data_IF_623851154454
#
_entry.id   IF_623851154454
#
_cell.length_a   1.000
_cell.length_b   1.000
_cell.length_c   1.000
_cell.angle_alpha   90.00
_cell.angle_beta   90.00
_cell.angle_gamma   90.00
#
_symmetry.space_group_name_H-M   'P 1'
#
loop_
_entity.id
_entity.type
_entity.pdbx_description
1 polymer ?
#
# COMPACT_ATOMS: atom_id res chain seq x y z
N UNK A 1 27.46 -19.77 -15.89
CA UNK A 1 26.74 -19.82 -14.57
C UNK A 1 27.28 -19.22 -13.41
N UNK A 2 28.24 -18.90 -13.58
CA UNK A 2 29.08 -18.21 -12.14
C UNK A 2 29.21 -16.69 -12.25
N UNK A 3 29.27 -16.04 -13.83
CA UNK A 3 28.97 -14.86 -14.53
C UNK A 3 27.98 -14.34 -13.62
N UNK A 4 26.76 -14.67 -14.02
CA UNK A 4 25.53 -14.73 -14.14
C UNK A 4 25.23 -13.84 -12.66
N UNK A 5 24.90 -15.35 -11.97
CA UNK A 5 25.23 -15.63 -10.25
C UNK A 5 25.82 -13.74 -9.93
N UNK A 6 27.26 -13.92 -10.16
CA UNK A 6 28.16 -12.59 -9.65
C UNK A 6 27.31 -10.99 -10.04
N UNK A 7 27.01 -11.33 -11.18
CA UNK A 7 25.90 -10.28 -11.87
C UNK A 7 24.92 -10.08 -11.30
N UNK A 8 23.88 -10.77 -10.79
CA UNK A 8 22.77 -10.66 -10.39
C UNK A 8 23.22 -10.16 -8.61
N UNK A 9 24.14 -10.48 -8.37
CA UNK A 9 24.58 -10.26 -6.64
C UNK A 9 25.23 -8.58 -6.82
N UNK A 10 25.84 -8.32 -7.85
CA UNK A 10 26.10 -6.77 -8.00
C UNK A 10 25.24 -6.08 -7.89
N UNK A 11 24.33 -6.42 -8.81
CA UNK A 11 23.14 -5.57 -9.39
C UNK A 11 22.38 -5.52 -8.04
N UNK A 12 21.80 -6.17 -7.29
CA UNK A 12 20.99 -5.81 -6.15
C UNK A 12 21.75 -5.29 -5.01
N UNK A 13 23.28 -5.81 -4.66
CA UNK A 13 24.03 -4.57 -4.09
C UNK A 13 23.51 -3.14 -4.66
N UNK A 14 23.70 -2.35 -5.30
CA UNK A 14 24.06 -1.37 -6.10
C UNK A 14 22.58 -1.63 -5.95
N UNK A 15 21.53 -1.62 -6.43
CA UNK A 15 20.51 -1.01 -6.24
C UNK A 15 19.92 -1.24 -4.48
N UNK A 16 20.27 -1.80 -4.01
CA UNK A 16 19.95 -1.76 -2.13
C UNK A 16 20.37 -0.36 -1.63
N UNK A 17 21.91 -0.35 -1.90
CA UNK A 17 22.71 0.85 -1.69
C UNK A 17 22.36 2.09 -2.24
N UNK A 18 21.80 2.31 -3.30
CA UNK A 18 21.02 3.61 -3.91
C UNK A 18 19.76 3.83 -3.59
N UNK A 19 19.22 2.59 -3.01
CA UNK A 19 17.57 2.83 -2.57
C UNK A 19 18.52 3.04 -0.99
N UNK A 20 18.98 2.67 -0.48
CA UNK A 20 19.16 2.92 1.05
C UNK A 20 19.80 4.87 1.07
N UNK A 21 20.38 5.11 0.20
CA UNK A 21 21.02 6.60 0.21
C UNK A 21 19.48 7.53 -0.48
N UNK A 22 18.97 6.76 -1.39
CA UNK A 22 17.68 7.77 -1.50
C UNK A 22 16.64 7.83 -0.56
N UNK A 23 16.41 6.49 0.33
CA UNK A 23 15.59 6.34 1.24
C UNK A 23 16.17 7.76 2.69
N UNK A 24 17.62 7.52 2.57
CA UNK A 24 17.71 8.90 3.69
C UNK A 24 17.66 10.19 3.34
N UNK A 25 18.02 10.22 2.14
CA UNK A 25 17.56 11.70 1.30
C UNK A 25 16.15 11.98 1.66
N UNK A 26 15.17 11.04 1.14
CA UNK A 26 13.84 11.62 1.06
C UNK A 26 13.36 11.41 2.17
N UNK A 27 13.70 10.77 3.23
CA UNK A 27 13.39 10.92 4.77
C UNK A 27 12.99 12.43 5.05
N UNK A 28 11.69 12.45 5.54
CA UNK A 28 11.34 13.72 6.12
C UNK A 28 10.58 14.66 4.55
N UNK A 29 10.60 14.42 3.80
CA UNK A 29 10.35 14.89 2.37
C UNK A 29 9.29 13.99 1.43
N UNK A 30 7.88 14.16 2.07
CA UNK A 30 7.24 12.77 1.12
C UNK A 30 7.08 13.49 -0.21
N UNK A 31 6.95 14.80 -0.60
CA UNK A 31 7.03 14.90 -1.88
C UNK A 31 8.18 14.40 -2.79
N UNK A 32 9.62 14.77 -2.48
CA UNK A 32 10.44 14.09 -3.50
C UNK A 32 10.46 12.15 -3.70
N UNK A 33 9.80 11.68 -2.65
CA UNK A 33 9.63 10.58 -1.65
C UNK A 33 8.23 10.01 -3.52
N UNK A 34 7.68 10.87 -2.96
CA UNK A 34 6.11 10.48 -4.05
C UNK A 34 7.06 10.11 -5.70
N UNK A 35 7.67 11.33 -6.02
CA UNK A 35 8.67 11.67 -7.36
C UNK A 35 9.88 10.31 -7.81
N UNK A 36 10.25 10.34 -6.72
CA UNK A 36 11.00 8.62 -6.62
C UNK A 36 10.31 7.70 -6.95
N UNK A 37 8.82 7.48 -6.35
CA UNK A 37 8.06 6.02 -6.57
C UNK A 37 7.16 6.27 -7.53
N UNK A 38 6.97 7.23 -8.28
CA UNK A 38 6.38 7.51 -9.50
C UNK A 38 7.68 7.42 -11.08
N UNK A 39 8.81 7.58 -10.52
CA UNK A 39 9.80 7.28 -11.51
C UNK A 39 10.04 5.56 -11.49
N UNK A 40 10.41 5.43 -10.51
CA UNK A 40 10.58 3.76 -10.31
C UNK A 40 9.20 3.38 -10.55
N UNK A 41 8.20 3.52 -10.77
CA UNK A 41 6.69 2.88 -11.51
C UNK A 41 6.86 2.77 -12.93
N UNK A 42 7.55 4.41 -13.41
CA UNK A 42 7.59 4.66 -14.78
C UNK A 42 9.14 3.81 -15.26
N UNK A 43 9.93 3.72 -14.52
CA UNK A 43 11.18 2.90 -14.84
C UNK A 43 10.85 1.10 -15.13
N UNK A 44 10.45 0.70 -14.59
CA UNK A 44 9.41 -0.87 -14.09
C UNK A 44 9.09 -0.93 -15.51
N UNK A 45 8.28 -0.41 -16.02
CA UNK A 45 7.13 -0.64 -17.39
C UNK A 45 8.53 -0.36 -18.62
N UNK A 46 8.97 0.85 -18.17
CA UNK A 46 10.20 0.90 -19.71
C UNK A 46 11.11 -0.12 -20.12
N UNK A 47 11.29 -0.59 -18.53
CA UNK A 47 12.61 -1.76 -18.23
C UNK A 47 11.44 -3.30 -18.79
N UNK A 48 10.46 -3.49 -19.09
CA UNK A 48 9.68 -4.31 -19.64
C UNK A 48 8.73 -3.99 -20.39
N UNK A 49 8.77 -3.69 -21.42
CA UNK A 49 7.87 -2.91 -22.40
C UNK A 49 6.86 -3.87 -22.66
N UNK A 50 7.20 -5.28 -23.05
CA UNK A 50 6.63 -5.85 -23.65
C UNK A 50 5.61 -6.73 -22.38
N UNK A 51 5.75 -7.12 -21.27
CA UNK A 51 5.43 -7.63 -20.11
C UNK A 51 3.71 -7.01 -19.59
N UNK A 52 2.75 -7.54 -20.32
CA UNK A 52 1.61 -7.21 -19.85
C UNK A 52 1.20 -7.53 -18.02
N UNK A 53 2.21 -8.78 -17.81
CA UNK A 53 1.86 -8.86 -16.01
C UNK A 53 2.42 -7.66 -14.70
N UNK A 54 3.97 -7.35 -15.98
CA UNK A 54 4.08 -6.46 -15.01
C UNK A 54 3.78 -4.82 -15.24
N UNK A 55 3.32 -4.50 -16.11
CA UNK A 55 2.19 -3.03 -17.20
C UNK A 55 0.71 -3.69 -15.81
N UNK A 56 0.51 -4.44 -15.79
CA UNK A 56 -0.69 -4.92 -14.79
C UNK A 56 -0.73 -4.68 -13.39
N UNK A 57 0.27 -5.01 -12.44
CA UNK A 57 0.83 -4.48 -11.37
C UNK A 57 1.30 -3.10 -10.94
N UNK A 58 1.96 -2.99 -12.14
CA UNK A 58 2.45 -1.37 -12.06
C UNK A 58 1.06 -0.46 -12.21
N UNK A 59 0.18 -0.78 -12.96
CA UNK A 59 -0.98 0.17 -13.32
C UNK A 59 -2.13 0.04 -11.66
N UNK A 60 -2.03 -1.56 -11.04
CA UNK A 60 -2.88 -1.36 -9.86
C UNK A 60 -2.09 -0.81 -8.66
N UNK A 61 -0.54 -0.44 -8.51
CA UNK A 61 -0.19 0.67 -7.77
C UNK A 61 -0.24 1.91 -7.96
N UNK A 62 0.03 2.26 -9.19
CA UNK A 62 -0.21 3.62 -9.71
C UNK A 62 -1.69 4.04 -9.43
N UNK A 63 -2.56 3.04 -9.39
CA UNK A 63 -4.17 3.38 -9.23
C UNK A 63 -3.96 4.01 -8.04
N UNK A 64 -3.65 2.44 -6.80
CA UNK A 64 -3.53 2.63 -5.56
C UNK A 64 -2.59 4.05 -5.15
N UNK A 65 -1.90 4.67 -5.36
CA UNK A 65 -1.06 6.09 -5.11
C UNK A 65 -1.94 7.29 -5.12
N UNK A 66 -2.46 7.01 -6.95
CA UNK A 66 -3.14 8.23 -7.33
C UNK A 66 -4.65 8.43 -6.48
N UNK A 67 -4.78 7.08 -5.81
CA UNK A 67 -6.01 7.22 -4.55
C UNK A 67 -5.17 7.81 -3.48
N UNK A 68 -4.14 7.64 -2.78
CA UNK A 68 -4.06 7.97 -1.83
C UNK A 68 -3.97 9.71 -2.20
N UNK A 69 -3.37 10.30 -2.91
CA UNK A 69 -3.00 11.79 -3.25
C UNK A 69 -3.96 12.43 -3.63
N UNK A 70 -5.56 11.76 -4.05
CA UNK A 70 -6.37 12.41 -4.42
C UNK A 70 -7.18 12.15 -3.34
N UNK A 71 -7.48 11.29 -2.23
CA UNK A 71 -7.91 11.18 -0.77
C UNK A 71 -7.40 12.04 0.14
N UNK A 72 -6.10 12.47 -0.09
CA UNK A 72 -5.33 14.09 0.39
C UNK A 72 -6.56 14.98 0.91
N UNK A 73 -6.72 15.31 -0.73
CA UNK A 73 -7.68 16.66 -0.61
C UNK A 73 -9.19 16.37 -0.91
N UNK A 74 -9.61 15.11 -0.74
CA UNK A 74 -11.02 14.78 -0.60
C UNK A 74 -11.25 14.59 0.65
N UNK A 75 -10.53 13.73 1.53
CA UNK A 75 -10.58 13.23 2.53
C UNK A 75 -10.25 13.92 4.09
N UNK A 76 -8.76 14.20 3.66
CA UNK A 76 -7.96 14.94 4.80
C UNK A 76 -8.35 16.28 5.12
N UNK A 77 -8.62 17.18 3.87
CA UNK A 77 -8.64 18.29 3.88
C UNK A 77 -9.90 19.25 4.40
N UNK A 78 -11.20 18.34 3.51
CA UNK A 78 -12.30 18.57 3.45
C UNK A 78 -12.94 17.86 5.11
N UNK A 79 -13.06 18.54 5.84
CA UNK A 79 -13.95 17.75 7.26
C UNK A 79 -15.28 18.12 7.37
N UNK A 80 -15.52 17.27 6.55
CA UNK A 80 -17.51 16.66 6.18
C UNK A 80 -17.69 15.73 7.24
N UNK A 81 -18.72 15.25 8.21
CA UNK A 81 -19.76 14.24 8.60
C UNK A 81 -19.85 13.37 7.43
N UNK A 82 -20.46 14.11 5.94
CA UNK A 82 -20.67 13.37 4.37
C UNK A 82 -19.44 12.38 4.11
N UNK A 83 -18.25 13.19 4.38
CA UNK A 83 -16.84 12.77 3.94
C UNK A 83 -16.14 11.26 4.40
N UNK A 84 -16.70 11.44 6.38
CA UNK A 84 -16.45 10.38 7.18
C UNK A 84 -17.58 9.29 6.69
N UNK A 85 -18.90 9.73 6.64
CA UNK A 85 -19.57 8.90 6.03
C UNK A 85 -19.55 7.68 4.84
N UNK A 86 -19.31 8.24 3.85
CA UNK A 86 -18.53 7.83 2.28
C UNK A 86 -17.28 7.18 2.75
N UNK A 87 -16.35 7.42 3.19
CA UNK A 87 -15.62 6.47 3.64
C UNK A 87 -15.81 5.17 4.46
N UNK A 88 -16.30 5.22 5.53
CA UNK A 88 -16.88 4.36 6.35
C UNK A 88 -18.19 3.44 5.33
N UNK A 89 -18.81 3.95 4.70
CA UNK A 89 -19.62 2.74 3.68
C UNK A 89 -18.77 2.40 2.58
N UNK A 90 -17.48 3.08 2.35
CA UNK A 90 -17.42 2.55 0.90
C UNK A 90 -15.93 1.41 1.43
N UNK A 91 -15.23 1.55 2.83
CA UNK A 91 -14.99 0.53 3.48
C UNK A 91 -15.82 -1.10 3.35
N UNK A 92 -17.00 -0.64 4.05
CA UNK A 92 -18.16 -1.95 4.98
C UNK A 92 -18.54 -1.73 3.60
N UNK A 93 -18.57 -1.76 1.77
CA UNK A 93 -19.22 -1.99 0.59
C UNK A 93 -17.73 -2.88 0.16
N UNK A 94 -16.66 -2.44 0.17
CA UNK A 94 -15.75 -3.04 0.17
C UNK A 94 -15.27 -4.82 1.00
N UNK A 95 -15.37 -4.50 2.04
CA UNK A 95 -15.66 -5.91 2.93
C UNK A 95 -16.95 -6.98 2.16
N UNK A 96 -18.16 -6.11 2.54
CA UNK A 96 -19.15 -7.21 1.68
C UNK A 96 -18.80 -7.78 0.65
N UNK A 97 -18.20 -7.26 -0.18
CA UNK A 97 -17.75 -7.41 -1.61
C UNK A 97 -16.76 -8.44 -1.95
N UNK A 98 -15.76 -8.41 -1.15
CA UNK A 98 -14.27 -9.31 -1.48
C UNK A 98 -14.10 -10.30 -0.11
N UNK A 99 -14.81 -10.93 -0.47
CA UNK A 99 -15.33 -11.94 0.44
C UNK A 99 -13.81 -12.88 1.38
N UNK A 100 -12.91 -12.88 0.19
CA UNK A 100 -11.48 -13.63 0.17
C UNK A 100 -10.35 -13.13 1.25
N UNK A 101 -10.63 -11.60 1.60
CA UNK A 101 -10.02 -10.80 2.29
C UNK A 101 -10.04 -11.42 3.52
N UNK A 102 -8.51 -11.78 3.85
CA UNK A 102 -8.21 -12.81 5.29
C UNK A 102 -8.47 -12.04 6.34
N UNK A 103 -8.26 -10.49 6.53
CA UNK A 103 -8.35 -9.32 7.49
C UNK A 103 -9.84 -9.29 7.49
N UNK A 104 -10.73 -9.54 6.96
CA UNK A 104 -12.28 -9.06 6.86
C UNK A 104 -12.45 -8.75 8.03
N UNK A 105 -12.57 -10.04 8.77
CA UNK A 105 -13.54 -10.10 10.41
C UNK A 105 -13.15 -9.00 11.05
N UNK A 106 -11.07 -9.06 11.46
CA UNK A 106 -10.67 -8.19 11.83
C UNK A 106 -11.17 -6.77 12.20
N UNK A 107 -11.11 -6.56 10.87
CA UNK A 107 -11.39 -5.14 9.90
C UNK A 107 -12.68 -4.52 10.52
N UNK A 108 -13.78 -5.49 10.62
CA UNK A 108 -15.52 -5.38 10.16
C UNK A 108 -15.26 -5.09 12.30
N UNK A 109 -14.66 -5.75 13.20
CA UNK A 109 -14.80 -5.41 14.53
C UNK A 109 -13.85 -4.37 14.32
N UNK A 110 -12.91 -4.02 14.18
CA UNK A 110 -12.12 -2.46 14.36
C UNK A 110 -13.11 -1.39 13.94
N UNK A 111 -13.77 -1.27 12.88
CA UNK A 111 -14.87 -0.86 11.88
C UNK A 111 -15.92 -0.35 12.87
N UNK A 112 -16.31 -1.14 13.42
CA UNK A 112 -17.85 -1.65 14.72
C UNK A 112 -17.64 -0.57 15.83
N UNK A 113 -15.88 -0.94 15.97
CA UNK A 113 -15.76 -0.36 17.62
C UNK A 113 -15.08 1.41 17.29
N UNK A 114 -14.83 1.83 16.00
CA UNK A 114 -14.51 2.56 14.82
C UNK A 114 -16.03 3.81 15.40
N UNK A 115 -16.87 2.91 14.78
CA UNK A 115 -18.44 3.69 14.18
C UNK A 115 -18.55 4.18 15.84
N UNK A 116 -19.41 3.24 17.17
CA UNK A 116 -19.38 3.06 18.14
C UNK A 116 -18.68 4.54 19.39
N UNK A 117 -17.43 4.19 18.65
CA UNK A 117 -16.59 5.77 19.48
C UNK A 117 -17.07 6.71 19.06
N UNK A 118 -16.85 7.21 17.58
CA UNK A 118 -17.57 8.38 17.18
C UNK A 118 -18.56 8.61 17.26
N UNK A 119 -19.58 7.55 17.64
CA UNK A 119 -20.92 8.12 18.09
C UNK A 119 -20.99 8.68 19.34
N UNK A 120 -20.55 8.11 20.45
CA UNK A 120 -20.03 8.48 21.86
C UNK A 120 -19.24 10.24 21.79
N UNK A 121 -18.69 9.79 21.16
CA UNK A 121 -17.66 11.57 21.13
C UNK A 121 -18.30 12.35 20.30
N UNK A 122 -18.99 11.96 19.22
CA UNK A 122 -20.47 13.01 18.40
C UNK A 122 -21.26 13.28 20.18
N UNK A 123 -21.59 12.60 20.51
CA UNK A 123 -22.69 13.09 21.73
C UNK A 123 -22.54 14.07 22.92
N UNK A 124 -20.95 13.74 23.30
CA UNK A 124 -20.37 13.99 24.01
C UNK A 124 -19.60 15.49 23.83
N UNK A 125 -19.75 16.04 22.31
CA UNK A 125 -19.31 17.20 22.04
C UNK A 125 -17.60 17.30 22.20
N UNK A 126 -17.01 15.45 22.07
CA UNK A 126 -15.71 15.58 22.00
C UNK A 126 -15.10 15.86 20.65
N UNK A 127 -14.01 16.72 20.73
CA UNK A 127 -13.36 17.63 19.30
C UNK A 127 -12.91 16.18 18.05
N UNK A 128 -13.79 16.44 17.21
CA UNK A 128 -13.42 15.55 15.91
C UNK A 128 -12.36 15.46 15.36
N UNK A 129 -12.08 13.96 15.65
CA UNK A 129 -10.90 13.08 15.40
C UNK A 129 -10.96 12.41 13.85
N UNK A 130 -9.33 12.96 13.34
CA UNK A 130 -9.65 12.49 11.94
C UNK A 130 -9.27 10.43 11.46
N UNK A 131 -9.99 10.04 12.09
CA UNK A 131 -9.78 8.29 12.01
C UNK A 131 -10.55 7.99 10.41
N UNK A 132 -11.11 9.16 10.05
CA UNK A 132 -11.59 8.67 8.29
C UNK A 132 -10.60 8.27 7.89
N UNK A 133 -9.34 9.22 7.73
CA UNK A 133 -8.63 9.49 7.06
C UNK A 133 -7.74 8.09 6.99
N UNK A 134 -7.29 7.21 8.04
CA UNK A 134 -6.75 5.92 8.24
C UNK A 134 -7.65 4.55 7.97
N UNK A 135 -9.17 4.61 7.88
CA UNK A 135 -9.90 4.13 7.25
C UNK A 135 -9.88 3.68 5.62
N UNK A 136 -10.23 5.47 5.40
CA UNK A 136 -9.76 5.46 3.99
C UNK A 136 -8.21 4.48 3.15
N UNK A 137 -7.44 4.99 3.40
CA UNK A 137 -6.03 4.28 3.36
C UNK A 137 -6.31 2.86 3.31
N UNK A 138 -6.82 2.10 4.48
CA UNK A 138 -7.11 0.90 4.68
C UNK A 138 -8.39 -0.03 3.46
N UNK A 139 -9.25 0.89 3.82
CA UNK A 139 -9.55 0.56 2.25
C UNK A 139 -8.64 0.20 0.56
N UNK A 140 -7.92 1.58 0.62
CA UNK A 140 -6.86 1.70 -0.80
C UNK A 140 -6.33 0.59 -1.09
N UNK A 141 -5.49 0.06 0.64
CA UNK A 141 -4.90 -1.04 0.76
C UNK A 141 -5.65 -2.28 0.41
N UNK A 142 -6.63 -2.62 1.34
CA UNK A 142 -7.61 -3.88 0.60
C UNK A 142 -7.78 -3.75 -0.75
N UNK A 143 -8.49 -2.93 -1.27
CA UNK A 143 -8.99 -3.10 -2.71
C UNK A 143 -7.46 -3.23 -3.40
N UNK A 144 -6.12 -2.43 -3.32
CA UNK A 144 -5.11 -3.17 -4.34
C UNK A 144 -4.41 -4.55 -3.78
N UNK A 145 -4.95 -5.03 -2.72
CA UNK A 145 -4.20 -6.33 -2.03
C UNK A 145 -5.66 -7.47 -3.40
N UNK A 146 -6.61 -7.41 -3.02
CA UNK A 146 -7.81 -7.74 -3.99
C UNK A 146 -7.39 -7.94 -5.76
N UNK A 147 -7.01 -6.49 -6.36
CA UNK A 147 -6.51 -6.47 -8.12
C UNK A 147 -5.43 -7.18 -7.40
N UNK A 148 -4.74 -6.65 -6.68
CA UNK A 148 -3.13 -7.81 -7.41
C UNK A 148 -3.53 -9.30 -6.98
N UNK A 149 -3.99 -9.81 -6.07
CA UNK A 149 -4.36 -11.61 -6.48
C UNK A 149 -5.44 -11.33 -7.95
N UNK A 150 -6.71 -10.81 -8.35
CA UNK A 150 -7.07 -11.07 -8.97
C UNK A 150 -6.60 -10.73 -10.11
N UNK A 151 -5.83 -10.15 -10.71
CA UNK A 151 -4.76 -9.69 -11.70
C UNK A 151 -4.82 -10.15 -12.61
N UNK A 152 -4.46 -11.46 -12.60
CA UNK A 152 -3.82 -12.96 -13.24
C UNK A 152 -5.39 -13.12 -14.20
N UNK A 153 -6.51 -13.13 -13.37
CA UNK A 153 -7.37 -13.39 -13.85
C UNK A 153 -8.09 -12.72 -14.76
N UNK A 154 -7.79 -11.15 -14.68
CA UNK A 154 -8.70 -9.71 -15.13
C UNK A 154 -7.68 -9.61 -16.22
N UNK A 155 -6.79 -9.97 -16.35
CA UNK A 155 -5.36 -10.07 -17.58
C UNK A 155 -5.60 -10.73 -18.19
N UNK A 156 -6.10 -12.11 -18.33
CA UNK A 156 -6.28 -13.29 -18.97
C UNK A 156 -7.51 -13.26 -19.79
N UNK A 157 -8.66 -12.20 -19.13
CA UNK A 157 -9.90 -12.23 -19.99
C UNK A 157 -9.35 -11.24 -21.53
N UNK A 158 -8.69 -10.14 -21.01
CA UNK A 158 -8.04 -9.47 -22.25
C UNK A 158 -6.87 -9.33 -23.20
N UNK A 159 -6.65 -10.46 -22.39
CA UNK A 159 -4.75 -10.97 -22.95
C UNK A 159 -4.90 -12.31 -22.97
N UNK A 160 -5.38 -13.45 -23.32
CA UNK A 160 -5.07 -15.12 -23.55
C UNK A 160 -4.38 -14.89 -23.51
N UNK A 161 -3.52 -15.84 -22.70
CA UNK A 161 -2.44 -17.27 -22.89
C UNK A 161 -0.97 -16.01 -22.64
N UNK A 162 -0.87 -14.94 -22.52
CA UNK A 162 0.03 -13.59 -21.75
C UNK A 162 0.09 -13.70 -20.23
N UNK A 163 -1.39 -13.80 -20.01
CA UNK A 163 -1.50 -13.34 -18.29
C UNK A 163 -0.56 -14.96 -17.34
N UNK A 164 0.20 -14.32 -16.49
CA UNK A 164 1.26 -15.40 -15.61
C UNK A 164 1.68 -14.57 -14.61
N UNK A 165 1.17 -15.55 -13.38
CA UNK A 165 1.22 -14.99 -12.00
C UNK A 165 2.81 -14.57 -11.81
N UNK A 166 3.20 -13.52 -11.35
CA UNK A 166 4.41 -12.90 -10.85
C UNK A 166 5.17 -13.36 -9.48
N UNK A 167 5.93 -13.38 -8.95
CA UNK A 167 6.56 -13.96 -7.59
C UNK A 167 6.53 -12.84 -7.26
N UNK A 168 6.31 -11.56 -7.84
CA UNK A 168 6.17 -9.80 -7.20
C UNK A 168 4.90 -10.05 -6.54
N UNK A 169 3.63 -10.51 -7.37
CA UNK A 169 2.17 -10.54 -7.12
C UNK A 169 2.05 -10.53 -5.32
N UNK A 170 3.05 -11.59 -5.07
CA UNK A 170 3.07 -11.95 -3.62
C UNK A 170 3.14 -10.88 -2.56
N UNK A 171 4.74 -10.89 -3.22
CA UNK A 171 5.95 -9.86 -1.80
C UNK A 171 4.99 -8.62 -2.36
N UNK A 172 3.93 -8.05 -2.89
CA UNK A 172 3.45 -6.43 -2.93
C UNK A 172 2.09 -6.84 -2.17
N UNK A 173 1.63 -8.05 -2.51
CA UNK A 173 0.28 -8.14 -1.82
C UNK A 173 0.76 -8.27 -0.23
N UNK A 174 2.09 -8.91 0.70
CA UNK A 174 2.14 -8.88 1.65
C UNK A 174 2.55 -7.72 2.32
N UNK A 175 3.20 -6.94 1.45
CA UNK A 175 3.64 -5.77 2.11
C UNK A 175 2.23 -4.73 1.69
N UNK A 176 1.42 -4.66 1.25
CA UNK A 176 0.33 -4.02 1.37
C UNK A 176 -0.28 -4.12 2.86
N UNK A 177 -0.48 -5.37 3.08
CA UNK A 177 -1.18 -6.52 4.63
C UNK A 177 -0.06 -5.70 5.75
N UNK A 178 1.35 -5.52 5.67
CA UNK A 178 2.24 -5.05 6.29
C UNK A 178 1.56 -3.15 6.65
N UNK A 179 1.12 -2.37 5.26
CA UNK A 179 1.08 -1.01 5.95
C UNK A 179 -0.39 -1.07 6.57
N UNK A 180 -1.22 -2.14 6.16
CA UNK A 180 -2.54 -2.43 6.62
C UNK A 180 -2.70 -2.51 8.00
N UNK A 181 -2.25 -3.29 8.51
CA UNK A 181 -1.71 -3.44 9.88
C UNK A 181 -1.12 -2.35 10.92
N UNK A 182 0.23 -1.59 10.35
CA UNK A 182 0.44 -0.35 10.44
C UNK A 182 -0.66 0.91 10.74
N UNK A 183 -1.52 0.85 9.70
CA UNK A 183 -3.19 1.89 9.97
C UNK A 183 -3.95 1.46 11.11
N UNK A 184 -3.98 -0.21 11.41
CA UNK A 184 -4.88 -0.70 12.08
C UNK A 184 -4.25 -0.36 13.46
N UNK A 185 -3.33 -0.76 13.76
CA UNK A 185 -2.55 -0.62 14.89
C UNK A 185 -2.62 1.31 15.29
N UNK A 186 -2.40 2.46 14.78
CA UNK A 186 -2.56 3.80 15.04
C UNK A 186 -3.76 3.47 15.56
N UNK A 187 -5.14 2.98 14.90
CA UNK A 187 -6.19 3.22 14.97
C UNK A 187 -6.79 2.48 16.67
N UNK A 188 -5.82 1.77 16.95
CA UNK A 188 -6.30 0.47 18.11
C UNK A 188 -5.41 1.57 19.25
N UNK A 189 -4.11 2.34 19.12
CA UNK A 189 -3.63 2.74 20.27
C UNK A 189 -4.36 3.96 20.11
N UNK A 190 -5.00 4.98 19.29
CA UNK A 190 -6.12 6.01 19.20
C UNK A 190 -7.04 5.61 20.71
N UNK A 191 -7.77 4.48 19.88
CA UNK A 191 -8.49 3.78 20.97
C UNK A 191 -8.09 3.29 22.40
N UNK A 192 -6.92 3.15 22.27
CA UNK A 192 -6.69 3.22 24.00
C UNK A 192 -6.41 4.41 24.86
N UNK A 193 -5.64 5.31 23.82
CA UNK A 193 -5.61 6.33 24.54
C UNK A 193 -6.90 7.64 25.05
N UNK A 194 -7.90 7.17 24.02
CA UNK A 194 -9.08 8.08 24.04
C UNK A 194 -10.04 7.11 24.91
N UNK A 195 -10.44 5.88 24.81
CA UNK A 195 -11.39 5.33 25.64
C UNK A 195 -11.11 4.92 27.04
N UNK A 196 -9.29 4.29 27.36
CA UNK A 196 -8.78 4.30 28.08
C UNK A 196 -8.17 5.10 29.40
N UNK A 197 -8.19 6.01 28.53
CA UNK A 197 -7.38 7.42 28.84
C UNK A 197 -5.48 7.10 28.95
N UNK A 198 -5.28 5.96 28.47
CA UNK A 198 -3.65 5.32 28.67
C UNK A 198 -3.26 6.34 27.44
N UNK A 199 -1.87 7.03 28.63
CA UNK A 199 -1.42 7.88 27.62
C UNK A 199 0.20 7.08 26.81
N UNK A 200 -0.64 6.46 25.88
CA UNK A 200 0.34 5.97 25.21
C UNK A 200 0.58 6.51 23.30
N UNK A 201 1.99 6.53 22.93
CA UNK A 201 2.03 7.49 21.86
C UNK A 201 3.13 6.29 21.05
N UNK A 202 3.55 5.10 21.53
CA UNK A 202 4.35 4.35 20.74
C UNK A 202 4.45 3.92 19.24
N UNK A 203 3.23 3.38 19.00
CA UNK A 203 2.84 2.84 17.24
C UNK A 203 2.80 4.36 16.76
N UNK A 204 2.27 5.81 17.05
CA UNK A 204 1.97 6.82 16.62
C UNK A 204 3.25 7.48 16.78
N UNK A 205 4.34 7.46 16.79
CA UNK A 205 5.57 8.32 17.53
C UNK A 205 6.43 7.52 16.41
N UNK A 206 6.69 6.11 16.18
CA UNK A 206 7.47 5.26 15.54
C UNK A 206 7.01 5.13 13.77
N UNK A 207 5.07 5.56 13.48
CA UNK A 207 4.44 5.08 12.40
C UNK A 207 5.49 5.65 11.18
N UNK A 208 6.02 6.82 11.43
CA UNK A 208 7.05 7.44 10.17
C UNK A 208 7.81 7.01 9.61
N UNK A 209 8.95 6.37 10.91
CA UNK A 209 9.94 5.15 10.41
C UNK A 209 9.69 3.77 9.13
N UNK A 210 8.41 3.73 10.10
CA UNK A 210 7.71 1.86 9.54
C UNK A 210 6.82 2.40 8.20
N UNK A 211 6.44 3.38 7.83
CA UNK A 211 5.70 3.64 6.84
C UNK A 211 7.17 3.97 5.58
N UNK A 212 7.73 4.91 6.04
CA UNK A 212 8.65 4.86 4.80
C UNK A 212 10.07 3.75 5.05
N UNK A 213 10.44 2.66 6.03
CA UNK A 213 10.98 1.56 5.63
C UNK A 213 10.18 0.60 4.44
N UNK A 214 8.85 0.87 4.98
CA UNK A 214 7.73 -0.23 3.65
C UNK A 214 7.78 0.41 2.67
N UNK A 215 7.72 1.79 2.20
CA UNK A 215 7.95 2.56 1.02
C UNK A 215 9.41 1.86 0.57
N UNK A 216 10.62 1.99 1.13
CA UNK A 216 12.07 1.91 0.41
C UNK A 216 11.46 0.20 0.18
N UNK A 217 11.14 -0.65 0.93
CA UNK A 217 11.19 -2.04 0.24
C UNK A 217 9.79 -2.32 -0.62
N UNK A 218 9.35 -1.64 -0.71
CA UNK A 218 8.33 -1.52 -1.80
C UNK A 218 9.25 -1.30 -2.94
N UNK A 219 9.95 0.10 -3.31
CA UNK A 219 10.99 0.45 -4.50
C UNK A 219 11.50 -0.68 -4.61
N UNK A 220 12.68 -1.28 -3.40
CA UNK A 220 13.20 -2.20 -3.72
C UNK A 220 12.80 -3.29 -4.87
N UNK A 221 11.73 -3.70 -4.15
CA UNK A 221 10.85 -4.95 -4.47
C UNK A 221 10.29 -5.09 -5.83
N UNK A 222 9.72 -3.61 -6.10
CA UNK A 222 9.73 -3.28 -7.51
C UNK A 222 10.83 -3.70 -8.76
N UNK A 223 11.75 -2.85 -8.53
CA UNK A 223 13.50 -2.86 -9.14
C UNK A 223 13.68 -4.15 -9.26
N UNK A 224 14.08 -4.77 -7.96
CA UNK A 224 14.87 -6.10 -8.20
C UNK A 224 14.18 -7.29 -8.85
N UNK A 225 12.38 -7.04 -8.39
CA UNK A 225 11.43 -8.13 -9.59
C UNK A 225 11.48 -7.97 -10.93
N UNK A 226 11.57 -6.68 -11.12
CA UNK A 226 11.42 -5.80 -12.55
C UNK A 226 12.54 -6.58 -13.78
N UNK A 227 13.73 -6.28 -12.76
CA UNK A 227 15.70 -6.24 -13.13
C UNK A 227 15.53 -8.08 -13.35
N UNK A 228 15.01 -8.75 -12.69
CA UNK A 228 15.39 -10.06 -12.62
C UNK A 228 14.58 -10.71 -13.38
N UNK A 229 13.13 -10.14 -13.88
CA UNK A 229 12.64 -10.81 -14.78
C UNK A 229 13.00 -10.24 -16.08
N UNK A 230 13.39 -8.79 -16.07
CA UNK A 230 14.17 -8.48 -18.03
C UNK A 230 15.08 -9.04 -18.34
N UNK A 231 15.57 -9.48 -17.12
CA UNK A 231 17.02 -10.68 -17.46
C UNK A 231 17.06 -11.91 -17.64
N UNK A 232 16.13 -12.33 -17.14
CA UNK A 232 15.49 -13.70 -17.49
C UNK A 232 14.92 -13.93 -18.86
N UNK A 233 13.83 -12.39 -19.35
CA UNK A 233 13.49 -12.69 -20.74
C UNK A 233 14.76 -12.45 -21.53
N UNK A 234 15.59 -11.70 -21.55
CA UNK A 234 16.87 -11.66 -22.80
C UNK A 234 18.10 -12.70 -22.52
N UNK A 235 17.68 -13.22 -21.61
CA UNK A 235 18.39 -14.82 -21.53
C UNK A 235 17.86 -16.01 -22.56
N UNK A 236 16.38 -15.87 -22.42
CA UNK A 236 15.92 -16.76 -23.32
C UNK A 236 15.43 -16.43 -24.87
N UNK A 237 15.91 -15.30 -25.24
CA UNK A 237 15.29 -14.79 -26.62
C UNK A 237 16.45 -15.10 -27.30
#
# INVERSE_FOLDING_TARGET
MFIKAISERVLTITIASLLTVAGVFTFDNPFWFDWLYFATLAFVVVLNPKNINIAGLVAILLVAKLLDEAGWYIVAERESIQTKALVYLGLLLTLIKIKEEEYRTPLLVLLAITLVAELYWYLTNYKDLRLDWYWFQINILVLARHFVFTRVFLTSQYFPKQSKSLTLDLHVHDLMSAFMFLHALILVEYYVRHILVINVVVVWSLSIYFFHTLKVINIYLLITGATKLALANRISA
#
